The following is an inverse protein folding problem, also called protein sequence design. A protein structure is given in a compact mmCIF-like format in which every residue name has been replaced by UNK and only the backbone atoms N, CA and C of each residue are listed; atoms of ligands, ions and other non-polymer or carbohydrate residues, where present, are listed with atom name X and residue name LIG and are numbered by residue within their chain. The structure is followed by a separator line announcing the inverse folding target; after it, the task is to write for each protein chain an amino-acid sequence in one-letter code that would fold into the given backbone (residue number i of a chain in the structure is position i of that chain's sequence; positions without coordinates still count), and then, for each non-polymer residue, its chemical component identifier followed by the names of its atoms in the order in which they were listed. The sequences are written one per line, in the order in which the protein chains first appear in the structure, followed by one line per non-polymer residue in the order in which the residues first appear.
data_IF_427788512076
#
_entry.id   IF_427788512076
#
_cell.length_a   1.000
_cell.length_b   1.000
_cell.length_c   1.000
_cell.angle_alpha   90.00
_cell.angle_beta   90.00
_cell.angle_gamma   90.00
#
_symmetry.space_group_name_H-M   'P 1'
#
loop_
_entity.id
_entity.type
_entity.pdbx_description
1 polymer ?
#
# COMPACT_ATOMS: atom_id res chain seq x y z
N UNK A 1 -3.98 9.58 17.30
CA UNK A 1 -3.09 11.00 16.41
C UNK A 1 -2.21 10.34 15.09
N UNK A 2 -1.34 9.22 15.08
CA UNK A 2 -0.61 8.84 14.27
C UNK A 2 -1.49 7.83 13.47
N UNK A 3 -1.59 6.89 13.36
CA UNK A 3 -2.50 6.12 12.56
C UNK A 3 -4.16 6.63 12.11
N UNK A 4 -4.87 7.18 12.89
CA UNK A 4 -5.43 8.13 11.82
C UNK A 4 -5.20 9.34 10.88
N UNK A 5 -3.78 9.61 11.10
CA UNK A 5 -3.24 10.44 10.04
C UNK A 5 -2.86 9.89 8.92
N UNK A 6 -2.57 8.36 9.34
CA UNK A 6 -2.45 7.31 7.90
C UNK A 6 -3.32 7.51 7.17
N UNK A 7 -4.58 6.79 7.66
CA UNK A 7 -5.86 6.52 7.41
C UNK A 7 -6.66 7.61 6.40
N UNK A 8 -6.33 9.33 6.91
CA UNK A 8 -6.57 10.03 6.43
C UNK A 8 -5.84 10.37 4.89
N UNK A 9 -4.65 10.39 5.01
CA UNK A 9 -3.71 10.47 3.92
C UNK A 9 -3.71 9.41 2.96
N UNK A 10 -4.24 8.22 3.01
CA UNK A 10 -4.74 7.00 2.09
C UNK A 10 -5.84 7.79 1.54
N UNK A 11 -6.45 8.53 2.37
CA UNK A 11 -8.26 8.40 1.86
C UNK A 11 -8.05 10.02 1.10
N UNK A 12 -7.36 10.38 1.41
CA UNK A 12 -7.11 11.61 0.46
C UNK A 12 -6.09 11.04 -0.89
N UNK A 13 -5.60 10.42 -0.88
CA UNK A 13 -4.48 9.95 -1.47
C UNK A 13 -5.30 8.83 -3.16
N UNK A 14 -6.20 8.33 -2.15
CA UNK A 14 -7.30 7.27 -3.20
C UNK A 14 -8.33 8.70 -3.60
N UNK A 15 -8.82 10.11 -3.71
CA UNK A 15 -9.98 10.76 -3.43
C UNK A 15 -9.87 10.86 -5.12
N UNK A 16 -11.05 10.49 -5.72
CA UNK A 16 -11.42 11.26 -6.91
C UNK A 16 -10.81 9.61 -8.15
N UNK A 17 -9.95 9.15 -7.77
CA UNK A 17 -9.11 8.21 -8.65
C UNK A 17 -9.85 6.65 -8.61
N UNK A 18 -9.54 5.78 -9.28
CA UNK A 18 -9.85 4.46 -9.12
C UNK A 18 -8.73 3.73 -9.87
N UNK A 19 -8.22 2.10 -9.80
CA UNK A 19 -7.92 1.30 -10.37
C UNK A 19 -6.17 1.83 -10.57
N UNK A 20 -5.70 1.70 -11.50
CA UNK A 20 -3.87 2.10 -11.29
C UNK A 20 -3.73 3.17 -10.77
N UNK A 21 -4.28 4.53 -11.15
CA UNK A 21 -4.03 5.83 -10.46
C UNK A 21 -4.03 5.39 -8.66
N UNK A 22 -5.31 5.02 -8.47
CA UNK A 22 -5.59 5.20 -7.49
C UNK A 22 -4.91 4.31 -6.30
N UNK A 23 -4.12 3.26 -6.77
CA UNK A 23 -3.72 1.89 -5.90
C UNK A 23 -1.71 2.65 -6.00
N UNK A 24 -1.59 3.68 -7.04
CA UNK A 24 -0.49 4.14 -7.53
C UNK A 24 -0.60 5.32 -6.08
N UNK A 25 -1.34 6.06 -5.91
CA UNK A 25 -1.43 7.17 -5.37
C UNK A 25 -1.58 6.80 -3.77
N UNK A 26 -2.30 5.76 -3.04
CA UNK A 26 -2.04 5.05 -2.27
C UNK A 26 -0.89 4.59 -1.46
N UNK A 27 0.05 3.68 -2.60
CA UNK A 27 0.98 3.52 -2.34
C UNK A 27 2.00 4.41 -2.02
N UNK A 28 2.13 5.53 -2.75
CA UNK A 28 3.07 6.38 -2.70
C UNK A 28 3.17 7.29 -1.63
N UNK A 29 1.60 7.95 -0.62
CA UNK A 29 1.36 8.23 0.04
C UNK A 29 1.88 7.13 1.75
N UNK A 30 1.66 5.71 1.47
CA UNK A 30 2.26 4.57 2.38
C UNK A 30 3.46 5.43 2.90
N UNK A 31 4.27 5.01 1.72
CA UNK A 31 5.67 5.38 1.60
C UNK A 31 6.29 6.95 2.66
N UNK A 32 5.08 7.77 1.69
CA UNK A 32 5.71 9.24 2.32
C UNK A 32 5.46 9.34 3.97
N UNK A 33 4.67 8.79 4.34
CA UNK A 33 3.97 8.79 5.80
C UNK A 33 5.21 7.99 6.36
N UNK A 34 5.40 6.69 5.94
CA UNK A 34 6.37 6.02 6.65
C UNK A 34 7.81 6.75 7.03
N UNK A 35 8.03 7.69 5.86
CA UNK A 35 9.86 8.34 5.68
C UNK A 35 9.41 9.12 6.98
N UNK A 36 7.99 10.19 6.59
CA UNK A 36 8.08 11.50 7.77
C UNK A 36 7.78 10.95 9.54
N UNK A 37 7.32 9.76 9.82
CA UNK A 37 7.15 9.05 10.41
C UNK A 37 7.75 7.74 10.71
N UNK A 38 8.98 7.48 10.77
CA UNK A 38 9.69 6.44 11.07
C UNK A 38 9.91 5.84 12.57
N UNK A 39 9.65 6.17 13.87
CA UNK A 39 9.74 5.59 15.08
C UNK A 39 8.29 5.34 15.02
N UNK A 40 6.95 5.71 14.22
CA UNK A 40 5.90 5.07 14.39
C UNK A 40 5.22 3.74 13.52
N UNK A 41 5.89 3.69 12.45
CA UNK A 41 6.65 2.68 11.67
C UNK A 41 7.15 1.40 12.81
N UNK A 42 8.18 1.73 13.09
CA UNK A 42 8.84 0.73 13.97
C UNK A 42 8.24 0.11 14.77
N UNK A 43 7.42 1.54 16.06
CA UNK A 43 6.24 0.79 17.22
C UNK A 43 5.09 -0.28 16.18
N UNK A 44 4.58 -0.06 15.31
CA UNK A 44 3.41 -0.18 14.74
C UNK A 44 3.63 -1.92 14.60
N UNK A 45 4.59 -1.91 13.56
CA UNK A 45 5.31 -3.23 13.34
C UNK A 45 5.62 -4.05 14.43
N UNK A 46 6.80 -3.54 14.99
CA UNK A 46 7.39 -4.89 16.18
C UNK A 46 6.47 -5.31 17.08
N UNK A 47 5.56 -4.40 17.51
CA UNK A 47 4.72 -4.62 18.37
C UNK A 47 3.19 -5.02 18.11
N UNK A 48 2.62 -5.98 17.42
CA UNK A 48 1.16 -6.06 16.60
C UNK A 48 0.59 -6.68 17.81
N UNK A 49 0.24 -5.25 18.69
CA UNK A 49 -0.34 -5.37 19.84
C UNK A 49 -1.72 -5.63 19.01
N UNK A 50 -2.56 -6.59 19.07
CA UNK A 50 -3.86 -7.14 19.16
C UNK A 50 -4.66 -6.02 19.86
N UNK A 51 -4.25 -5.18 20.65
CA UNK A 51 -5.42 -4.79 21.54
C UNK A 51 -4.84 -3.48 21.00
N UNK A 52 -4.53 -2.64 19.85
CA UNK A 52 -4.47 -1.43 19.62
C UNK A 52 -5.56 -1.20 18.46
N UNK A 53 -6.78 -0.91 19.09
CA UNK A 53 -7.68 -0.79 18.08
C UNK A 53 -7.64 0.70 16.73
N UNK A 54 -6.71 1.10 16.94
CA UNK A 54 -6.39 1.88 16.05
C UNK A 54 -5.38 1.78 14.99
N UNK A 55 -4.76 0.90 15.53
CA UNK A 55 -3.61 0.22 14.26
C UNK A 55 -4.32 -0.58 13.19
N UNK A 56 -5.62 -1.37 13.99
CA UNK A 56 -6.73 -2.08 13.63
C UNK A 56 -7.17 -1.02 12.59
N UNK A 57 -7.58 0.00 13.26
CA UNK A 57 -8.34 0.89 12.39
C UNK A 57 -7.70 1.73 10.82
N UNK A 58 -6.89 1.83 11.14
CA UNK A 58 -5.80 2.29 9.63
C UNK A 58 -5.97 1.11 8.78
N UNK A 59 -5.34 0.22 9.55
CA UNK A 59 -5.54 -1.06 8.30
C UNK A 59 -6.15 -1.48 7.61
N UNK A 60 -7.68 -1.28 8.10
CA UNK A 60 -9.04 -1.49 7.70
C UNK A 60 -9.26 -0.65 6.59
N UNK A 61 -8.91 0.90 6.79
CA UNK A 61 -9.12 2.11 5.97
C UNK A 61 -7.79 1.50 4.58
N UNK A 62 -6.69 1.25 4.86
CA UNK A 62 -6.24 1.15 3.69
C UNK A 62 -6.84 -0.52 2.54
N UNK A 63 -7.20 -1.49 3.71
CA UNK A 63 -7.06 -2.48 3.05
C UNK A 63 -8.74 -2.11 2.30
N UNK A 64 -9.92 -1.49 2.70
CA UNK A 64 -10.97 -1.42 2.38
C UNK A 64 -10.78 -0.20 0.77
N UNK A 65 -9.91 1.15 0.99
CA UNK A 65 -9.15 1.48 -0.42
C UNK A 65 -8.71 0.69 -1.28
N UNK A 66 -7.50 -0.19 -0.93
CA UNK A 66 -7.05 -0.87 -1.56
C UNK A 66 -7.85 -2.14 -2.19
N UNK A 67 -9.00 -2.43 -1.70
CA UNK A 67 -10.49 -3.35 -2.37
C UNK A 67 -11.48 -2.77 -3.15
N UNK A 68 -11.85 -0.96 -2.94
CA UNK A 68 -12.40 -0.37 -3.65
C UNK A 68 -11.32 -0.61 -5.01
N UNK A 69 -10.70 0.15 -5.01
CA UNK A 69 -9.31 0.55 -6.28
C UNK A 69 -9.61 -0.76 -7.16
N UNK A 70 -9.36 -1.99 -6.99
CA UNK A 70 -9.30 -3.00 -7.04
C UNK A 70 -10.52 -3.84 -8.15
N UNK A 71 -12.06 -2.70 -8.17
CA UNK A 71 -13.01 -2.73 -8.43
C UNK A 71 -12.57 -3.31 -9.93
N UNK A 72 -12.32 -2.22 -11.11
CA UNK A 72 -12.06 -2.21 -12.02
C UNK A 72 -11.40 -3.42 -12.85
N UNK A 73 -10.44 -4.04 -12.25
CA UNK A 73 -9.71 -5.54 -12.56
C UNK A 73 -10.40 -6.61 -12.02
N UNK A 74 -11.88 -7.03 -11.95
CA UNK A 74 -13.08 -7.50 -11.70
C UNK A 74 -12.74 -8.60 -11.23
N UNK A 75 -11.67 -9.01 -10.31
CA UNK A 75 -10.79 -10.02 -10.07
C UNK A 75 -12.45 -10.82 -8.95
N UNK A 76 -12.65 -12.29 -9.04
CA UNK A 76 -13.07 -12.94 -8.10
C UNK A 76 -12.58 -12.35 -7.19
N UNK A 77 -13.46 -12.68 -5.67
CA UNK A 77 -13.17 -11.80 -3.83
C UNK A 77 -11.75 -12.70 -3.66
N UNK A 78 -11.97 -13.70 -3.88
CA UNK A 78 -10.26 -14.28 -3.29
C UNK A 78 -9.56 -13.94 -4.10
N UNK A 79 -9.10 -13.49 -5.60
CA UNK A 79 -7.97 -13.06 -6.26
C UNK A 79 -7.35 -11.92 -5.85
N UNK A 80 -9.22 -10.67 -5.59
CA UNK A 80 -8.63 -9.29 -4.94
C UNK A 80 -8.03 -9.09 -3.58
N UNK A 81 -8.55 -10.51 -2.78
CA UNK A 81 -7.84 -10.36 -1.26
C UNK A 81 -6.72 -11.08 -1.33
N UNK A 82 -5.85 -12.11 -2.32
CA UNK A 82 -4.43 -12.16 -2.82
C UNK A 82 -3.79 -10.79 -2.95
N UNK A 83 -4.03 -9.93 -3.94
CA UNK A 83 -3.45 -9.07 -4.53
C UNK A 83 -3.47 -7.96 -3.67
N UNK A 84 -4.62 -8.03 -2.46
CA UNK A 84 -4.46 -6.40 -1.39
C UNK A 84 -3.51 -7.50 -0.56
N UNK A 85 -3.19 -8.34 -0.24
CA UNK A 85 -1.66 -9.19 0.15
C UNK A 85 -0.57 -8.59 0.22
N UNK A 86 -0.63 -9.07 -2.02
CA UNK A 86 0.42 -9.15 -2.80
C UNK A 86 0.74 -7.19 -2.28
N UNK A 87 -0.27 -6.15 -2.50
CA UNK A 87 0.11 -4.83 -2.78
C UNK A 87 0.90 -4.23 -1.18
N UNK A 88 0.07 -4.70 0.16
CA UNK A 88 1.23 -4.30 0.86
C UNK A 88 1.61 -5.11 1.36
N UNK A 89 2.57 -6.22 0.73
CA UNK A 89 3.66 -6.53 1.18
C UNK A 89 4.74 -5.62 0.27
N UNK A 90 4.93 -5.53 -0.89
CA UNK A 90 5.45 -4.92 -1.57
C UNK A 90 5.52 -3.31 -0.94
N UNK A 91 4.67 -2.45 -0.81
CA UNK A 91 4.84 -0.94 -0.27
C UNK A 91 5.36 -1.17 1.43
N UNK A 92 4.94 -2.56 2.06
CA UNK A 92 5.76 -2.67 3.35
C UNK A 92 7.61 -3.36 3.12
N UNK A 93 7.56 -4.17 2.34
CA UNK A 93 9.03 -4.33 1.77
C UNK A 93 9.49 -2.91 1.38
N UNK A 94 8.97 -2.21 0.25
CA UNK A 94 9.50 -0.72 0.19
C UNK A 94 9.90 0.03 1.72
N UNK A 95 8.87 -0.05 1.94
CA UNK A 95 9.23 1.27 3.36
C UNK A 95 10.70 0.13 4.20
N UNK A 96 10.71 -1.08 4.54
CA UNK A 96 11.36 -1.44 5.19
C UNK A 96 12.60 -1.51 4.63
N UNK A 97 13.16 -1.57 3.61
CA UNK A 97 14.22 -1.74 2.75
C UNK A 97 14.67 -0.03 2.79
N UNK A 98 13.62 0.91 2.38
CA UNK A 98 14.29 2.05 2.39
C UNK A 98 14.30 3.06 3.40
N UNK A 99 13.62 2.34 4.88
CA UNK A 99 14.13 3.23 6.08
C UNK A 99 15.64 2.68 6.94
N UNK A 100 15.90 1.41 6.16
CA UNK A 100 17.26 0.74 6.61
C UNK A 100 18.51 1.34 5.52
N UNK A 101 18.11 2.50 4.79
CA UNK A 101 19.15 2.59 4.05
C UNK A 101 19.27 2.15 2.60
N UNK A 102 18.59 0.82 2.28
CA UNK A 102 18.94 -0.65 1.33
C UNK A 102 19.22 0.05 0.14
N UNK A 103 18.53 1.33 -0.50
CA UNK A 103 18.41 1.69 -2.01
C UNK A 103 19.54 2.11 -2.63
N UNK A 104 20.60 1.74 -2.48
CA UNK A 104 21.80 1.93 -2.64
C UNK A 104 22.08 2.31 -4.61
N UNK A 105 21.20 1.98 -5.18
CA UNK A 105 21.48 2.34 -6.72
C UNK A 105 21.03 3.32 -7.01
N UNK A 106 21.67 3.99 -8.47
CA UNK A 106 21.33 5.41 -8.96
C UNK A 106 20.16 5.87 -9.37
N UNK A 107 18.53 5.57 -9.02
CA UNK A 107 17.77 5.41 -9.11
C UNK A 107 16.84 6.01 -8.25
N UNK A 108 16.09 6.81 -8.57
CA UNK A 108 15.41 7.59 -6.75
C UNK A 108 14.36 6.31 -7.03
N UNK A 109 13.66 6.23 -5.41
CA UNK A 109 12.98 5.00 -4.78
C UNK A 109 11.82 4.78 -5.36
N UNK A 110 10.68 6.31 -5.44
CA UNK A 110 10.10 6.37 -6.08
C UNK A 110 9.50 5.77 -7.35
N UNK A 111 10.20 6.14 -8.47
CA UNK A 111 10.61 6.01 -9.31
C UNK A 111 10.57 4.08 -9.69
N UNK A 112 11.13 3.82 -8.82
CA UNK A 112 11.03 2.04 -8.10
C UNK A 112 10.02 1.57 -7.64
N UNK A 113 9.38 1.72 -6.74
CA UNK A 113 7.91 1.92 -6.46
C UNK A 113 6.97 2.16 -7.18
N UNK A 114 7.06 2.74 -8.21
CA UNK A 114 5.91 3.38 -9.40
C UNK A 114 5.81 2.34 -10.58
N UNK A 115 7.11 1.70 -10.70
CA UNK A 115 7.48 0.46 -11.84
C UNK A 115 6.98 -1.09 -11.12
N UNK A 116 7.43 -1.22 -9.96
CA UNK A 116 7.18 -2.58 -9.23
C UNK A 116 5.27 -2.25 -9.06
N UNK A 117 4.62 -0.97 -8.54
CA UNK A 117 3.38 -1.37 -8.43
C UNK A 117 2.79 -1.84 -10.03
N UNK A 118 3.03 -0.35 -11.18
CA UNK A 118 2.41 -0.91 -12.15
C UNK A 118 2.46 -2.20 -12.87
N UNK A 119 3.83 -3.09 -12.52
CA UNK A 119 3.99 -4.12 -13.12
C UNK A 119 3.46 -4.83 -12.02
N UNK A 120 2.64 -5.03 -11.20
CA UNK A 120 2.12 -6.17 -10.65
C UNK A 120 0.77 -6.17 -10.99
N UNK A 121 0.30 -4.89 -10.80
CA UNK A 121 -1.06 -4.58 -11.65
C UNK A 121 -1.71 -4.49 -13.15
N UNK A 122 -0.24 -5.07 -13.58
CA UNK A 122 -0.62 -5.68 -15.15
C UNK A 122 -0.77 -6.98 -15.60
N UNK A 123 -0.02 -7.69 -14.43
CA UNK A 123 -0.10 -8.71 -13.88
C UNK A 123 -1.92 -9.60 -13.16
N UNK A 124 -2.03 -8.60 -13.02
CA UNK A 124 -3.29 -8.74 -12.20
C UNK A 124 -4.34 -8.63 -13.36
N UNK A 125 -4.50 -7.28 -14.49
CA UNK A 125 -4.82 -7.21 -15.95
C UNK A 125 -4.59 -8.27 -16.71
N UNK A 126 -3.68 -9.26 -16.33
CA UNK A 126 -3.77 -10.46 -17.25
C UNK A 126 -4.11 -11.46 -17.41
N UNK A 127 -4.36 -11.67 -16.39
CA UNK A 127 -5.22 -12.77 -15.13
C UNK A 127 -6.20 -12.87 -15.05
N UNK A 128 -7.15 -11.43 -14.85
CA UNK A 128 -8.53 -10.82 -15.26
C UNK A 128 -9.17 -11.42 -15.95
N UNK A 129 -8.22 -11.41 -18.05
CA UNK A 129 -8.59 -11.54 -19.32
C UNK A 129 -9.02 -13.33 -19.07
N UNK A 130 -7.86 -13.90 -18.35
CA UNK A 130 -7.63 -15.05 -18.83
C UNK A 130 -8.52 -15.98 -17.85
N UNK A 131 -9.70 -15.72 -16.84
CA UNK A 131 -10.74 -16.37 -16.66
C UNK A 131 -12.04 -15.90 -16.91
#
# INVERSE_FOLDING_TARGET
MSVEQLGQALTVAAAGRVGSEAIQDIATAYIDFVRQHPGLYEASFHAPNRDEPQLAAASTVALQLLLDSLQPYRLSEAAALHAVRGLRSLCHGFASIGAQGGFAMNFEPSESLHFTISSFLDGLKQRSKDS
#
